data_IF_127647204763
#
_entry.id   IF_127647204763
#
_cell.length_a   1.000
_cell.length_b   1.000
_cell.length_c   1.000
_cell.angle_alpha   90.00
_cell.angle_beta   90.00
_cell.angle_gamma   90.00
#
_symmetry.space_group_name_H-M   'P 1'
#
loop_
_entity.id
_entity.type
_entity.pdbx_description
1 polymer ?
#
# COMPACT_ATOMS: atom_id res chain seq x y z
N UNK A 1 -9.29 -23.53 -10.78
CA UNK A 1 -9.35 -22.80 -9.87
C UNK A 1 -10.34 -21.74 -10.12
N UNK A 2 -10.56 -21.48 -11.69
CA UNK A 2 -11.11 -19.80 -11.48
C UNK A 2 -12.48 -19.76 -11.90
N UNK A 3 -12.73 -21.10 -12.19
CA UNK A 3 -14.61 -20.65 -11.46
C UNK A 3 -15.13 -20.24 -10.34
N UNK A 4 -13.74 -20.99 -9.55
CA UNK A 4 -14.53 -20.35 -7.72
C UNK A 4 -13.93 -19.12 -7.28
N UNK A 5 -13.59 -18.49 -8.22
CA UNK A 5 -13.27 -16.71 -8.02
C UNK A 5 -13.76 -16.22 -8.76
N UNK A 6 -14.46 -15.06 -8.18
CA UNK A 6 -14.73 -13.46 -9.24
C UNK A 6 -13.46 -12.39 -9.24
N UNK A 7 -12.50 -12.91 -8.70
CA UNK A 7 -11.15 -11.73 -8.99
C UNK A 7 -10.85 -11.81 -10.59
N UNK A 8 -10.61 -10.63 -10.75
CA UNK A 8 -9.91 -10.20 -12.76
C UNK A 8 -8.87 -10.77 -12.25
N UNK A 9 -7.57 -10.46 -11.61
CA UNK A 9 -6.33 -10.36 -11.62
C UNK A 9 -6.22 -11.72 -9.82
N UNK A 10 -4.55 -12.72 -10.46
CA UNK A 10 -4.08 -13.62 -8.81
C UNK A 10 -2.87 -12.76 -9.01
N UNK A 11 -2.76 -12.46 -8.12
CA UNK A 11 -1.40 -11.85 -7.11
C UNK A 11 -1.00 -12.79 -6.33
N UNK A 12 0.59 -12.49 -6.76
CA UNK A 12 1.31 -13.59 -6.11
C UNK A 12 2.31 -13.00 -5.05
N UNK A 13 1.98 -12.90 -3.60
CA UNK A 13 3.25 -12.46 -2.74
C UNK A 13 4.68 -12.94 -2.62
N UNK A 14 5.50 -12.53 -3.19
CA UNK A 14 7.16 -12.72 -2.74
C UNK A 14 7.55 -11.90 -2.06
N UNK A 15 6.88 -11.36 -1.36
CA UNK A 15 7.58 -9.29 -0.89
C UNK A 15 7.43 -9.78 0.84
N UNK A 16 6.36 -10.66 1.29
CA UNK A 16 5.88 -10.56 2.64
C UNK A 16 7.38 -11.10 3.61
N UNK A 17 7.98 -10.10 4.45
CA UNK A 17 8.71 -10.54 5.66
C UNK A 17 8.59 -11.36 6.66
N UNK A 18 7.23 -11.39 6.76
CA UNK A 18 6.74 -11.87 7.92
C UNK A 18 7.19 -13.34 8.43
N UNK A 19 7.73 -13.84 9.75
CA UNK A 19 7.89 -14.88 10.25
C UNK A 19 7.36 -15.99 9.73
N UNK A 20 5.86 -16.06 10.05
CA UNK A 20 4.86 -16.88 9.88
C UNK A 20 4.76 -17.64 8.48
N UNK A 21 4.98 -16.88 7.12
CA UNK A 21 5.00 -16.76 5.85
C UNK A 21 6.21 -17.78 5.22
N UNK A 22 7.48 -17.14 5.80
CA UNK A 22 8.73 -17.62 5.63
C UNK A 22 9.19 -19.11 6.28
N UNK A 23 8.46 -19.49 7.52
CA UNK A 23 8.78 -20.74 7.99
C UNK A 23 7.88 -21.67 7.07
N UNK A 24 6.64 -21.72 6.41
CA UNK A 24 6.42 -22.15 5.26
C UNK A 24 7.02 -21.98 4.08
N UNK A 25 8.40 -22.13 3.77
CA UNK A 25 8.90 -21.73 2.48
C UNK A 25 8.44 -20.64 1.63
N UNK A 26 7.69 -19.47 1.66
CA UNK A 26 6.96 -18.78 0.62
C UNK A 26 7.60 -17.44 1.26
N UNK A 27 6.68 -16.54 0.45
CA UNK A 27 6.77 -15.40 0.18
C UNK A 27 8.23 -14.88 0.09
N UNK A 28 9.21 -14.32 0.60
CA UNK A 28 10.32 -13.28 -0.10
C UNK A 28 11.99 -14.49 0.14
N UNK A 29 11.56 -15.75 1.20
CA UNK A 29 12.24 -16.89 0.66
C UNK A 29 12.23 -17.26 -0.57
N UNK A 30 11.68 -17.32 -1.41
CA UNK A 30 12.11 -17.64 -3.12
C UNK A 30 12.93 -16.58 -3.71
N UNK A 31 13.55 -15.75 -3.37
CA UNK A 31 13.90 -14.45 -3.40
C UNK A 31 15.34 -14.64 -3.57
N UNK A 32 15.84 -15.97 -3.20
CA UNK A 32 17.38 -16.71 -2.76
C UNK A 32 17.38 -18.06 -3.92
N UNK A 33 15.94 -17.93 -4.86
CA UNK A 33 16.36 -18.65 -6.12
C UNK A 33 15.76 -18.30 -7.29
N UNK A 34 15.86 -18.07 -7.93
CA UNK A 34 14.94 -17.30 -9.50
C UNK A 34 14.56 -18.67 -9.69
N UNK A 35 14.95 -19.50 -10.08
CA UNK A 35 14.14 -21.07 -10.74
C UNK A 35 13.17 -21.38 -9.76
N UNK A 36 13.16 -21.25 -8.49
CA UNK A 36 11.86 -21.64 -7.61
C UNK A 36 10.92 -20.43 -7.67
N UNK A 37 11.61 -19.15 -8.23
CA UNK A 37 10.51 -17.95 -8.56
C UNK A 37 9.72 -18.51 -9.67
N UNK A 38 10.26 -18.77 -10.91
CA UNK A 38 9.79 -19.44 -11.91
C UNK A 38 8.81 -20.48 -11.82
N UNK A 39 9.21 -21.49 -11.01
CA UNK A 39 8.22 -22.67 -10.94
C UNK A 39 6.94 -22.40 -9.90
N UNK A 40 7.06 -21.58 -8.82
CA UNK A 40 6.11 -20.81 -8.62
C UNK A 40 5.24 -20.16 -9.07
N UNK A 41 5.79 -19.26 -9.80
CA UNK A 41 4.68 -18.58 -10.87
C UNK A 41 4.44 -19.32 -12.02
N UNK A 42 4.87 -20.10 -12.90
CA UNK A 42 4.53 -21.30 -13.83
C UNK A 42 3.44 -22.40 -13.23
N UNK A 43 3.63 -22.94 -12.49
CA UNK A 43 2.38 -23.27 -11.45
C UNK A 43 1.30 -22.73 -11.31
N UNK A 44 1.44 -21.52 -11.08
CA UNK A 44 0.19 -20.70 -11.30
C UNK A 44 -0.69 -20.42 -12.38
N UNK A 45 0.19 -19.81 -13.12
CA UNK A 45 -0.24 -19.22 -14.61
C UNK A 45 -0.66 -20.69 -15.30
N UNK A 46 -0.39 -22.17 -14.87
CA UNK A 46 -0.48 -22.99 -16.02
C UNK A 46 -2.49 -23.71 -15.10
N UNK A 47 -2.58 -23.03 -13.85
CA UNK A 47 -4.16 -23.46 -13.19
C UNK A 47 -4.65 -22.65 -13.20
N UNK A 48 -4.81 -21.64 -13.98
CA UNK A 48 -5.82 -20.22 -13.98
C UNK A 48 -5.55 -19.34 -15.49
N UNK A 49 -7.30 -19.32 -15.68
CA UNK A 49 -6.97 -18.61 -17.14
C UNK A 49 -7.43 -17.00 -16.92
N UNK A 50 -6.52 -16.76 -15.82
CA UNK A 50 -6.71 -14.96 -15.15
C UNK A 50 -5.22 -14.95 -15.13
N UNK A 51 -5.21 -13.54 -15.58
CA UNK A 51 -3.98 -12.64 -15.56
C UNK A 51 -3.03 -13.07 -14.10
N UNK A 52 -1.94 -12.89 -14.28
CA UNK A 52 -1.34 -13.87 -12.77
C UNK A 52 -0.02 -12.79 -12.91
N UNK A 53 -0.19 -11.95 -11.43
CA UNK A 53 1.10 -10.83 -11.29
C UNK A 53 1.80 -11.58 -10.01
N UNK A 54 2.96 -10.58 -10.22
CA UNK A 54 3.80 -10.79 -8.79
C UNK A 54 4.27 -9.50 -8.53
N UNK A 55 4.21 -9.89 -6.99
CA UNK A 55 4.57 -8.50 -5.95
C UNK A 55 5.61 -9.33 -5.26
N UNK A 56 7.07 -8.40 -5.45
CA UNK A 56 8.00 -8.69 -4.56
C UNK A 56 9.13 -7.75 -4.29
N UNK A 57 10.00 -8.06 -3.37
CA UNK A 57 11.21 -7.51 -2.93
C UNK A 57 12.58 -7.25 -3.77
N UNK A 58 13.13 -6.09 -4.15
CA UNK A 58 14.32 -6.54 -4.54
C UNK A 58 15.55 -8.08 -4.06
N UNK A 59 15.43 -8.14 -2.88
CA UNK A 59 16.50 -9.48 -2.33
C UNK A 59 16.02 -10.12 -0.93
N UNK A 60 16.82 -10.51 -0.34
CA UNK A 60 16.47 -11.08 0.68
C UNK A 60 17.26 -9.94 1.84
N UNK A 61 18.43 -9.74 1.48
CA UNK A 61 19.51 -9.06 2.35
C UNK A 61 20.36 -8.59 0.98
N UNK A 62 20.82 -7.73 2.19
CA UNK A 62 22.10 -6.66 1.11
C UNK A 62 23.49 -7.78 0.09
N UNK A 63 23.73 -8.69 0.73
CA UNK A 63 24.17 -10.03 0.03
C UNK A 63 23.36 -10.63 -1.24
N UNK A 64 22.07 -10.63 -0.95
CA UNK A 64 21.14 -11.51 -1.99
C UNK A 64 20.25 -10.58 -2.85
N UNK A 65 20.93 -10.06 -3.72
CA UNK A 65 19.74 -8.52 -4.28
C UNK A 65 19.59 -9.20 -5.63
N UNK A 66 18.62 -10.44 -5.78
CA UNK A 66 18.66 -10.97 -7.20
C UNK A 66 17.19 -10.68 -7.33
N UNK A 67 17.14 -8.72 -7.80
CA UNK A 67 16.01 -8.46 -8.12
C UNK A 67 16.18 -8.62 -9.66
N UNK A 68 16.77 -8.36 -10.25
CA UNK A 68 16.45 -8.55 -11.72
C UNK A 68 16.29 -10.07 -12.23
N UNK A 69 16.90 -11.16 -11.63
CA UNK A 69 17.24 -12.64 -11.93
C UNK A 69 15.46 -13.15 -11.51
N UNK A 70 15.12 -12.74 -9.99
CA UNK A 70 14.11 -13.13 -9.57
C UNK A 70 12.55 -12.65 -10.88
N UNK A 71 12.91 -11.13 -11.31
CA UNK A 71 11.75 -10.32 -12.11
C UNK A 71 11.79 -11.13 -13.88
N UNK A 72 12.97 -11.34 -14.24
CA UNK A 72 12.96 -12.05 -15.07
C UNK A 72 12.94 -13.84 -15.48
N UNK A 73 12.69 -14.00 -13.99
CA UNK A 73 12.27 -15.72 -13.75
C UNK A 73 10.52 -15.60 -13.23
N UNK A 74 10.27 -14.61 -13.27
CA UNK A 74 8.63 -14.62 -13.24
C UNK A 74 8.49 -14.30 -14.19
N UNK A 75 8.77 -13.40 -15.25
CA UNK A 75 8.45 -12.91 -16.38
C UNK A 75 8.42 -14.14 -17.55
N UNK A 76 9.58 -15.10 -17.53
CA UNK A 76 9.25 -16.03 -18.24
C UNK A 76 8.58 -17.30 -18.06
N UNK A 77 7.94 -17.21 -16.78
CA UNK A 77 7.30 -17.85 -15.98
C UNK A 77 5.59 -17.75 -16.57
N UNK A 78 5.39 -16.80 -17.14
CA UNK A 78 4.18 -16.16 -17.86
C UNK A 78 3.66 -14.80 -16.69
N UNK A 79 4.61 -14.59 -15.80
CA UNK A 79 3.89 -13.49 -15.19
C UNK A 79 3.25 -12.10 -16.25
N UNK A 80 2.02 -11.68 -16.15
CA UNK A 80 1.51 -10.65 -16.94
C UNK A 80 1.91 -9.05 -16.71
N UNK A 81 2.52 -8.96 -14.81
CA UNK A 81 2.72 -7.54 -14.55
C UNK A 81 3.44 -8.06 -13.51
N UNK A 82 4.62 -7.16 -12.95
CA UNK A 82 5.79 -7.30 -11.79
C UNK A 82 5.35 -6.35 -11.12
N UNK A 83 5.00 -6.01 -9.88
CA UNK A 83 5.49 -4.96 -8.76
C UNK A 83 6.84 -5.36 -7.57
N UNK A 84 7.34 -4.01 -7.71
CA UNK A 84 8.91 -4.74 -6.68
C UNK A 84 9.00 -3.49 -5.53
N UNK A 85 8.86 -4.12 -4.14
CA UNK A 85 9.37 -3.32 -3.28
C UNK A 85 10.80 -2.70 -3.30
N UNK A 86 11.26 -1.55 -3.14
CA UNK A 86 12.95 -0.98 -3.36
C UNK A 86 14.11 -1.80 -2.44
N UNK A 87 12.99 -2.32 -1.21
CA UNK A 87 13.75 -2.51 -0.27
C UNK A 87 14.14 -4.33 0.11
N UNK A 88 14.92 -4.74 0.37
CA UNK A 88 15.33 -6.50 0.91
C UNK A 88 14.32 -6.68 1.95
N UNK A 89 14.06 -8.13 2.02
CA UNK A 89 13.75 -8.91 2.94
C UNK A 89 13.82 -8.11 4.71
N UNK A 90 15.21 -8.11 4.85
CA UNK A 90 15.65 -7.68 6.65
C UNK A 90 15.41 -6.43 7.06
N UNK A 91 15.67 -5.24 5.55
CA UNK A 91 15.46 -4.42 6.04
C UNK A 91 14.01 -4.27 6.37
N UNK A 92 12.73 -5.06 6.35
CA UNK A 92 11.67 -4.86 6.77
C UNK A 92 10.97 -3.20 6.00
N UNK A 93 10.99 -2.27 7.00
CA UNK A 93 10.37 -1.08 7.01
C UNK A 93 11.36 0.40 6.89
N UNK A 94 12.89 -0.45 7.42
CA UNK A 94 14.14 0.65 7.81
C UNK A 94 14.86 0.86 6.58
N UNK A 95 15.65 1.98 6.82
CA UNK A 95 16.64 2.32 5.67
C UNK A 95 15.83 3.01 4.52
N UNK A 96 15.77 3.13 3.23
CA UNK A 96 15.69 4.15 2.05
C UNK A 96 15.07 2.24 1.15
N UNK A 97 14.22 2.56 0.02
CA UNK A 97 14.31 2.06 -0.73
C UNK A 97 15.08 2.36 -2.08
N UNK A 98 15.62 1.59 -2.39
CA UNK A 98 16.57 1.53 -3.55
C UNK A 98 15.72 1.71 -4.97
N UNK A 99 15.55 2.75 -5.59
CA UNK A 99 15.04 3.07 -6.72
C UNK A 99 15.98 3.18 -7.98
N UNK A 100 17.44 2.86 -7.67
CA UNK A 100 18.40 2.32 -8.91
C UNK A 100 18.08 0.43 -9.03
N UNK A 101 18.04 -0.26 -8.17
CA UNK A 101 17.65 -1.44 -8.60
C UNK A 101 16.42 -1.73 -8.85
N UNK A 102 15.15 -0.83 -8.93
CA UNK A 102 14.10 -0.77 -9.59
C UNK A 102 14.25 -0.51 -11.19
N UNK A 103 15.00 1.04 -11.61
CA UNK A 103 15.41 0.91 -12.80
C UNK A 103 15.78 0.11 -13.43
N UNK A 104 17.36 -0.63 -12.79
CA UNK A 104 17.69 -1.63 -13.63
C UNK A 104 16.82 -3.01 -13.49
N UNK A 105 15.94 -3.55 -13.00
CA UNK A 105 15.00 -4.27 -13.40
C UNK A 105 14.12 -3.99 -14.07
N UNK A 106 13.39 -2.70 -14.36
CA UNK A 106 12.99 -2.29 -15.57
C UNK A 106 13.01 -2.72 -16.62
N UNK A 107 14.95 -1.96 -16.98
CA UNK A 107 15.63 -1.93 -18.11
C UNK A 107 15.41 -3.80 -18.73
N UNK A 108 15.07 -4.77 -17.65
CA UNK A 108 15.53 -6.16 -18.12
C UNK A 108 14.41 -6.52 -18.27
N UNK A 109 13.25 -6.66 -18.19
CA UNK A 109 12.07 -6.76 -18.25
C UNK A 109 11.08 -6.07 -19.55
N UNK A 110 10.36 -7.17 -20.30
CA UNK A 110 9.61 -6.44 -20.97
C UNK A 110 8.11 -5.96 -20.87
N UNK A 111 7.26 -7.03 -19.64
CA UNK A 111 5.92 -6.64 -19.06
C UNK A 111 5.93 -5.78 -18.23
N UNK A 112 4.89 -4.73 -17.98
CA UNK A 112 4.54 -3.75 -17.26
C UNK A 112 4.95 -3.87 -15.63
N UNK A 113 5.90 -3.12 -15.47
CA UNK A 113 6.56 -3.17 -14.13
C UNK A 113 5.81 -2.00 -13.12
N UNK A 114 5.94 -2.00 -11.64
CA UNK A 114 5.16 -1.32 -10.80
C UNK A 114 6.38 -0.87 -9.44
N UNK A 115 6.95 0.01 -9.86
CA UNK A 115 7.82 0.53 -8.82
C UNK A 115 6.87 0.77 -7.60
N UNK A 116 7.58 0.37 -6.22
CA UNK A 116 7.14 0.43 -4.83
C UNK A 116 8.12 0.81 -3.86
N UNK A 117 8.06 1.25 -3.00
CA UNK A 117 8.80 2.43 -1.40
C UNK A 117 8.80 3.86 -1.54
N UNK A 118 8.86 3.82 -0.33
CA UNK A 118 9.09 5.31 -0.06
C UNK A 118 8.24 6.43 -1.04
N UNK A 119 7.22 5.85 -1.50
CA UNK A 119 6.05 6.84 -1.71
C UNK A 119 5.47 7.61 -0.79
N UNK A 120 5.72 8.88 -0.52
CA UNK A 120 4.96 9.62 0.57
C UNK A 120 3.76 10.63 -0.21
N UNK A 121 4.43 11.40 -0.94
CA UNK A 121 3.58 12.07 -1.82
C UNK A 121 3.18 12.07 -3.48
N UNK A 122 2.24 13.19 -3.77
CA UNK A 122 2.02 12.96 -5.39
C UNK A 122 3.64 13.05 -6.07
N UNK A 123 4.51 14.63 -5.73
CA UNK A 123 6.02 14.39 -5.95
C UNK A 123 6.42 13.05 -6.37
N UNK A 124 6.75 12.56 -4.91
CA UNK A 124 7.60 10.84 -4.78
C UNK A 124 6.77 10.16 -5.98
N UNK A 125 5.72 10.16 -6.53
CA UNK A 125 5.37 9.15 -7.17
C UNK A 125 5.60 9.25 -8.44
N UNK A 126 5.66 10.56 -8.63
CA UNK A 126 6.50 11.54 -9.92
C UNK A 126 7.88 10.81 -10.57
N UNK A 127 8.47 11.62 -9.05
CA UNK A 127 9.92 11.15 -8.90
C UNK A 127 10.22 9.87 -8.99
N UNK A 128 10.08 8.18 -8.60
CA UNK A 128 10.22 7.48 -8.92
C UNK A 128 9.84 6.79 -10.17
N UNK A 129 8.70 7.04 -10.79
CA UNK A 129 8.60 6.89 -12.16
C UNK A 129 9.40 7.53 -13.27
N UNK A 130 9.98 9.02 -13.07
CA UNK A 130 11.04 9.33 -13.56
C UNK A 130 12.36 8.71 -13.44
N UNK A 131 12.69 8.44 -11.65
CA UNK A 131 13.95 7.72 -12.04
C UNK A 131 14.29 6.22 -12.56
N UNK A 132 12.76 5.69 -12.40
CA UNK A 132 13.02 3.92 -12.73
C UNK A 132 12.61 3.76 -13.97
N UNK A 133 12.04 4.68 -14.51
CA UNK A 133 11.17 4.29 -15.78
C UNK A 133 10.36 3.06 -15.54
N UNK A 134 9.35 2.99 -14.85
CA UNK A 134 8.63 1.94 -14.36
C UNK A 134 6.96 2.67 -14.93
N UNK A 135 5.89 1.46 -14.84
CA UNK A 135 4.83 1.99 -15.76
C UNK A 135 3.79 2.68 -15.16
N UNK A 136 4.55 2.26 -13.76
CA UNK A 136 3.17 2.47 -12.68
C UNK A 136 3.89 2.60 -11.43
N UNK A 137 3.48 2.63 -10.27
CA UNK A 137 3.46 2.89 -9.24
C UNK A 137 2.45 2.96 -7.50
N UNK A 138 2.93 1.90 -6.96
CA UNK A 138 2.15 1.46 -5.46
C UNK A 138 2.24 2.49 -4.71
N UNK A 139 1.29 2.54 -4.14
CA UNK A 139 1.27 2.96 -2.88
C UNK A 139 0.55 2.52 -1.52
N UNK A 140 1.67 2.57 -0.56
CA UNK A 140 0.91 1.49 0.62
C UNK A 140 0.62 2.33 1.87
N UNK A 141 1.69 2.59 2.41
CA UNK A 141 1.75 3.52 4.33
C UNK A 141 1.10 5.00 4.01
N UNK A 142 1.35 5.72 2.74
CA UNK A 142 0.78 7.30 2.96
C UNK A 142 -0.70 7.25 2.23
N UNK A 143 -1.14 6.38 2.06
CA UNK A 143 -3.11 6.18 1.69
C UNK A 143 -3.32 5.77 2.92
N UNK A 144 -3.26 5.06 4.21
CA UNK A 144 -3.81 4.95 5.23
C UNK A 144 -4.09 6.03 5.77
N UNK A 145 -5.71 6.07 6.17
CA UNK A 145 -6.40 7.32 6.50
C UNK A 145 -5.98 8.55 5.85
N UNK A 146 -5.67 8.74 4.59
CA UNK A 146 -5.35 9.63 3.41
C UNK A 146 -5.69 8.82 1.80
N UNK A 147 -7.04 8.11 1.47
CA UNK A 147 -7.54 7.86 0.62
C UNK A 147 -7.57 8.82 -0.62
N UNK A 148 -7.34 9.97 -0.05
CA UNK A 148 -7.27 11.48 -1.22
C UNK A 148 -5.91 11.35 -2.08
N UNK A 149 -4.64 10.50 -1.21
CA UNK A 149 -3.31 10.67 -2.00
C UNK A 149 -3.33 10.25 -3.50
N UNK A 150 -4.37 9.31 -3.45
CA UNK A 150 -5.05 8.08 -4.91
C UNK A 150 -4.78 9.39 -5.94
N UNK A 151 -6.13 9.73 -5.27
CA UNK A 151 -6.50 11.09 -6.72
C UNK A 151 -5.84 12.57 -7.09
N UNK A 152 -5.26 13.05 -5.68
CA UNK A 152 -3.99 13.99 -5.63
C UNK A 152 -2.67 13.45 -6.80
N UNK A 153 -2.30 12.42 -6.53
CA UNK A 153 -1.31 11.65 -7.34
C UNK A 153 -1.59 11.54 -8.82
N UNK A 154 -2.89 10.99 -9.10
CA UNK A 154 -3.44 11.15 -10.33
C UNK A 154 -3.14 12.18 -10.91
N UNK A 155 -4.36 13.30 -10.21
CA UNK A 155 -3.87 14.50 -10.83
C UNK A 155 -2.79 15.52 -11.16
N UNK A 156 -1.98 15.44 -10.33
CA UNK A 156 -0.67 15.90 -10.21
C UNK A 156 0.18 14.82 -11.53
N UNK A 157 0.09 13.72 -11.35
CA UNK A 157 0.84 12.97 -12.80
C UNK A 157 0.27 13.32 -14.19
N UNK A 158 -0.70 13.92 -14.30
CA UNK A 158 -1.81 13.74 -15.69
C UNK A 158 -1.49 15.56 -16.03
N UNK A 159 -1.68 16.60 -14.76
CA UNK A 159 -1.86 17.85 -15.28
C UNK A 159 -0.19 18.89 -14.90
N UNK A 160 0.61 17.68 -13.67
CA UNK A 160 1.40 18.94 -13.11
C UNK A 160 0.85 19.52 -11.99
N UNK A 161 -0.45 19.74 -11.60
CA UNK A 161 -0.61 20.56 -11.03
C UNK A 161 -0.93 19.77 -9.37
N UNK A 162 -0.79 20.62 -8.51
CA UNK A 162 -0.75 19.57 -7.07
C UNK A 162 -2.36 20.27 -6.34
N UNK A 163 -3.37 19.36 -6.33
CA UNK A 163 -4.14 20.29 -5.48
C UNK A 163 -4.33 20.18 -4.36
N UNK A 164 -4.58 20.66 -3.80
CA UNK A 164 -4.54 21.09 -2.04
C UNK A 164 -4.81 19.70 -1.48
N UNK A 165 -4.71 19.65 -0.05
CA UNK A 165 -5.30 18.84 0.48
C UNK A 165 -6.71 18.99 1.36
N UNK A 166 -7.37 17.95 1.57
CA UNK A 166 -9.12 18.56 1.90
C UNK A 166 -8.39 18.82 3.25
N UNK A 167 -9.68 20.24 3.76
CA UNK A 167 -9.88 20.21 4.58
C UNK A 167 -10.34 19.53 5.98
N UNK A 168 -9.61 19.76 6.89
CA UNK A 168 -10.24 18.46 8.39
C UNK A 168 -11.31 18.30 8.40
N UNK A 169 -12.55 18.86 8.10
CA UNK A 169 -13.49 18.43 8.13
C UNK A 169 -13.84 17.73 7.13
N UNK A 170 -13.72 17.51 5.49
CA UNK A 170 -13.88 16.75 4.83
C UNK A 170 -12.85 15.41 5.03
N UNK A 171 -12.11 15.20 5.75
CA UNK A 171 -10.78 14.17 5.82
C UNK A 171 -12.14 13.29 7.28
N UNK A 172 -12.24 13.90 8.26
CA UNK A 172 -13.49 13.37 8.99
C UNK A 172 -14.45 12.72 8.60
N UNK A 173 -15.24 13.55 7.36
CA UNK A 173 -16.74 13.06 7.30
C UNK A 173 -16.30 11.85 6.18
N UNK A 174 -15.26 12.12 5.45
CA UNK A 174 -14.39 10.57 4.58
C UNK A 174 -14.10 9.68 5.49
N UNK A 175 -13.19 10.09 6.96
CA UNK A 175 -13.73 8.63 7.93
C UNK A 175 -14.98 8.14 8.63
N UNK A 176 -15.78 8.90 8.74
CA UNK A 176 -17.25 8.67 8.90
C UNK A 176 -18.00 7.63 7.82
N UNK A 177 -17.75 7.89 6.57
CA UNK A 177 -18.16 7.47 5.74
C UNK A 177 -17.52 5.90 5.27
N UNK A 178 -16.10 5.59 5.68
CA UNK A 178 -15.30 4.43 5.28
C UNK A 178 -16.05 3.64 6.82
N UNK A 179 -16.39 4.57 8.21
CA UNK A 179 -16.93 3.52 9.37
C UNK A 179 -18.55 3.12 8.82
N UNK A 180 -19.00 3.90 8.51
CA UNK A 180 -20.62 3.36 7.94
C UNK A 180 -20.50 2.22 6.99
N UNK A 181 -19.74 2.80 6.26
CA UNK A 181 -19.64 1.20 5.02
C UNK A 181 -18.83 -0.10 5.81
N UNK A 182 -17.63 -0.02 6.47
CA UNK A 182 -17.53 -1.42 7.50
C UNK A 182 -18.51 -1.52 8.29
N UNK A 183 -19.22 -0.55 9.39
CA UNK A 183 -20.64 -1.63 9.57
C UNK A 183 -21.47 -2.10 8.55
N UNK A 184 -21.78 -1.90 7.50
CA UNK A 184 -23.03 -2.55 6.71
C UNK A 184 -22.17 -3.92 5.95
N UNK A 185 -20.93 -3.89 5.87
CA UNK A 185 -20.28 -5.23 5.94
C UNK A 185 -19.96 -6.17 7.12
N UNK A 186 -19.71 -5.69 8.32
CA UNK A 186 -19.54 -6.54 9.58
C UNK A 186 -20.07 -6.00 10.36
N UNK A 187 -21.40 -5.19 10.33
CA UNK A 187 -21.84 -4.92 11.98
C UNK A 187 -20.95 -4.32 12.75
N UNK A 188 -21.93 -3.78 13.71
CA UNK A 188 -21.74 -2.33 14.10
C UNK A 188 -20.59 -2.63 15.03
N UNK A 189 -20.55 -3.96 15.86
CA UNK A 189 -19.57 -4.19 17.02
C UNK A 189 -17.98 -4.42 16.42
N UNK A 190 -18.30 -5.04 15.34
CA UNK A 190 -17.15 -5.12 14.75
C UNK A 190 -16.21 -3.85 14.23
N UNK A 191 -17.24 -3.57 13.47
CA UNK A 191 -16.80 -2.79 12.59
C UNK A 191 -16.21 -1.20 13.78
N UNK A 192 -16.57 -0.84 15.04
CA UNK A 192 -16.11 0.49 15.59
C UNK A 192 -14.86 -0.24 16.21
N UNK A 193 -14.61 -1.27 16.22
CA UNK A 193 -13.59 -1.96 17.16
C UNK A 193 -12.66 -2.43 16.22
N UNK A 194 -12.58 -2.35 14.90
CA UNK A 194 -11.43 -2.32 13.94
C UNK A 194 -11.34 -1.31 13.46
N UNK A 195 -12.26 0.11 13.12
CA UNK A 195 -11.97 1.47 12.49
C UNK A 195 -11.24 2.22 13.82
N UNK A 196 -10.83 1.88 15.01
CA UNK A 196 -10.45 2.62 15.67
C UNK A 196 -8.58 2.92 15.01
N UNK A 197 -8.26 1.44 14.74
CA UNK A 197 -6.81 1.45 13.83
C UNK A 197 -6.88 3.07 12.50
N UNK A 198 -8.20 2.72 12.22
CA UNK A 198 -8.30 3.77 11.01
C UNK A 198 -8.42 5.06 11.54
N UNK A 199 -9.40 5.31 12.63
CA UNK A 199 -9.53 6.86 13.10
C UNK A 199 -8.22 7.29 13.46
N UNK A 200 -6.65 6.66 14.27
CA UNK A 200 -6.09 7.39 14.20
C UNK A 200 -5.05 7.08 13.28
N UNK A 201 -5.36 6.41 11.83
CA UNK A 201 -4.56 7.15 10.51
C UNK A 201 -5.20 8.17 10.52
N UNK A 202 -6.27 8.36 10.24
CA UNK A 202 -7.13 9.41 9.87
C UNK A 202 -6.68 11.18 10.54
N UNK A 203 -6.56 11.09 12.10
CA UNK A 203 -6.18 11.84 12.34
C UNK A 203 -4.56 12.04 12.90
N UNK A 204 -3.65 11.39 12.30
CA UNK A 204 -2.40 11.35 12.12
C UNK A 204 -1.32 12.68 11.42
N UNK A 205 -0.86 13.15 12.37
CA UNK A 205 -0.16 14.80 11.91
C UNK A 205 -0.85 15.82 12.32
N UNK A 206 -2.22 15.58 12.76
CA UNK A 206 -3.10 16.88 12.75
C UNK A 206 -2.91 17.31 14.66
N UNK A 207 -2.55 18.52 14.57
CA UNK A 207 -2.62 19.58 15.79
C UNK A 207 -3.51 19.04 16.97
N UNK A 208 -3.31 18.53 18.34
CA UNK A 208 -4.12 17.90 19.31
C UNK A 208 -5.00 16.69 18.97
N UNK A 209 -4.50 15.81 17.91
CA UNK A 209 -5.39 14.49 18.12
C UNK A 209 -4.98 14.31 19.04
N UNK A 210 -4.10 13.91 20.05
CA UNK A 210 -3.89 12.95 20.74
C UNK A 210 -5.26 12.50 21.87
N UNK A 211 -5.78 13.62 22.31
CA UNK A 211 -7.10 13.13 23.23
C UNK A 211 -8.14 12.39 22.42
N UNK A 212 -8.35 12.66 21.17
CA UNK A 212 -9.34 11.97 20.32
C UNK A 212 -9.09 10.58 19.62
N UNK A 213 -7.34 10.74 19.16
CA UNK A 213 -7.24 9.09 19.05
C UNK A 213 -7.25 8.59 20.40
N UNK A 214 -6.86 8.88 22.03
CA UNK A 214 -7.35 8.19 22.64
C UNK A 214 -8.14 7.88 23.49
N UNK A 215 -9.68 8.46 22.65
CA UNK A 215 -10.65 8.48 22.99
C UNK A 215 -11.31 7.73 21.82
N UNK A 216 -10.88 7.74 20.31
CA UNK A 216 -11.40 6.69 19.46
C UNK A 216 -10.82 5.07 19.66
N UNK A 217 -9.54 4.67 20.61
CA UNK A 217 -9.40 3.51 20.99
C UNK A 217 -10.21 2.86 21.70
N UNK A 218 -10.97 3.52 22.39
CA UNK A 218 -11.91 2.86 23.31
C UNK A 218 -13.10 2.78 23.24
N UNK A 219 -14.00 3.49 22.21
CA UNK A 219 -15.33 3.75 21.68
C UNK A 219 -16.09 2.48 21.08
N UNK A 220 -16.95 2.74 21.81
CA UNK A 220 -17.75 0.94 21.27
C UNK A 220 -18.84 0.75 20.01
N UNK A 221 -19.55 2.28 20.19
CA UNK A 221 -20.18 2.77 19.33
C UNK A 221 -20.05 3.52 18.17
N UNK A 222 -21.57 3.38 16.91
CA UNK A 222 -20.80 4.43 15.94
C UNK A 222 -20.79 5.93 16.53
N UNK A 223 -21.71 5.94 17.64
CA UNK A 223 -22.17 7.17 17.86
C UNK A 223 -21.08 8.04 18.83
N UNK A 224 -20.68 7.22 19.51
CA UNK A 224 -19.57 7.63 20.19
C UNK A 224 -17.92 7.51 19.53
N UNK A 225 -17.74 7.03 18.23
CA UNK A 225 -16.52 7.06 17.37
C UNK A 225 -17.14 8.80 16.48
N UNK A 226 -18.63 9.08 15.91
CA UNK A 226 -18.73 9.89 15.61
C UNK A 226 -18.38 11.22 16.52
N UNK A 227 -19.31 11.64 17.61
CA UNK A 227 -19.10 12.31 18.67
C UNK A 227 -17.77 13.04 18.72
N UNK A 228 -16.56 12.01 19.08
CA UNK A 228 -14.89 11.96 18.43
C UNK A 228 -14.43 12.70 18.06
N UNK A 229 -15.18 11.95 16.83
CA UNK A 229 -14.32 13.07 15.43
C UNK A 229 -14.54 13.92 14.77
N UNK A 230 -16.51 14.08 15.20
CA UNK A 230 -16.77 15.50 14.76
C UNK A 230 -16.01 16.85 16.15
N UNK A 231 -16.41 16.51 17.20
CA UNK A 231 -15.65 17.17 18.17
C UNK A 231 -14.45 17.62 18.19
N UNK A 232 -13.21 16.58 17.52
CA UNK A 232 -12.20 16.75 17.38
C UNK A 232 -12.37 18.36 16.75
N UNK A 233 -13.13 18.10 14.95
CA UNK A 233 -12.87 18.81 13.78
C UNK A 233 -13.07 20.09 14.66
N UNK A 234 -14.57 20.43 15.83
CA UNK A 234 -14.80 21.68 16.05
C UNK A 234 -13.52 22.14 16.91
N UNK A 235 -13.13 21.52 17.76
CA UNK A 235 -12.26 22.37 18.31
C UNK A 235 -10.94 22.67 17.84
N UNK A 236 -10.95 22.14 16.28
CA UNK A 236 -9.40 22.38 15.41
C UNK A 236 -9.82 23.50 15.18
N UNK A 237 -10.83 24.09 14.62
CA UNK A 237 -11.63 24.73 13.95
C UNK A 237 -11.36 26.27 14.74
N UNK A 238 -11.86 26.15 15.64
CA UNK A 238 -12.02 27.24 17.16
C UNK A 238 -10.49 27.39 17.65
N UNK A 239 -9.61 26.86 17.05
CA UNK A 239 -8.24 27.17 17.35
C UNK A 239 -7.33 27.85 16.35
N UNK A 240 -7.91 27.05 15.25
CA UNK A 240 -7.68 27.95 14.00
C UNK A 240 -7.62 29.54 13.44
N UNK A 241 -9.03 29.69 13.77
CA UNK A 241 -9.72 31.23 13.95
C UNK A 241 -8.85 31.88 15.23
N UNK A 242 -8.94 31.41 16.13
CA UNK A 242 -8.33 31.79 17.17
C UNK A 242 -6.99 32.55 17.15
N UNK A 243 -6.07 32.21 16.40
CA UNK A 243 -4.71 32.13 15.64
C UNK A 243 -4.87 33.35 14.49
N UNK A 244 -5.68 33.49 13.74
CA UNK A 244 -5.65 34.55 13.10
C UNK A 244 -6.35 35.52 13.60
#
# INVERSE_FOLDING_TARGET
MSENTTADIIDINMGCPVNKIIKCEAGAKWLLNPDKVYDMVAAVVDAVDKPVTVKMRIGWDAEHVFAVENAQAAERAGASAIAMHGRTRVQMYEGEADWNVLAEVKKNISIPFMANGDVQTPEDAKAILEQTGADGVMIGRAALGNPWMIYRTVHYLETGELLPEPEPRDKIETALLHLRRLIAIKGEKIAVREFRQHAAYYLKGARGSTRAKVAANQAEEYIEMEAILRGFVFQYEEKSLAKQ
#
